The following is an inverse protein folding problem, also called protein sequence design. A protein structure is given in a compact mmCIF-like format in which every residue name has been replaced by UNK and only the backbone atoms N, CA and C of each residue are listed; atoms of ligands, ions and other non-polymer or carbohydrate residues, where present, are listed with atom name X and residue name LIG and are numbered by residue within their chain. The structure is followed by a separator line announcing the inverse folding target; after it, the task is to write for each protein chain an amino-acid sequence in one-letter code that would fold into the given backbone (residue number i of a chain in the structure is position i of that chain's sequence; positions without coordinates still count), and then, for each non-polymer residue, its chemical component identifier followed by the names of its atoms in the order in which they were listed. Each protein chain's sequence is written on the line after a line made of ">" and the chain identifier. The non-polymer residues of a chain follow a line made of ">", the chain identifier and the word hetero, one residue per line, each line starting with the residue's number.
data_IF_634021095539
#
_entry.id   IF_634021095539
#
_cell.length_a   1.000
_cell.length_b   1.000
_cell.length_c   1.000
_cell.angle_alpha   90.00
_cell.angle_beta   90.00
_cell.angle_gamma   90.00
#
_symmetry.space_group_name_H-M   'P 1'
#
loop_
_entity.id
_entity.type
_entity.pdbx_description
1 polymer ?
#
# COMPACT_ATOMS: atom_id res chain seq x y z
N UNK A 1 -3.16 -4.94 3.57
CA UNK A 1 -2.77 -6.31 2.33
C UNK A 1 -2.03 -5.92 1.71
N UNK A 2 -1.03 -4.59 1.41
CA UNK A 2 0.33 -4.92 0.10
C UNK A 2 1.52 -4.87 1.51
N UNK A 3 1.35 -4.89 2.69
CA UNK A 3 2.24 -6.02 3.56
C UNK A 3 2.20 -6.59 4.34
N UNK A 4 1.05 -7.80 3.57
CA UNK A 4 0.34 -9.11 4.41
C UNK A 4 1.05 -9.96 3.50
N UNK A 5 0.80 -11.37 4.25
CA UNK A 5 1.25 -12.52 3.12
C UNK A 5 0.10 -12.55 2.06
N UNK A 6 0.76 -13.09 0.44
CA UNK A 6 -0.06 -13.13 -0.61
C UNK A 6 -1.07 -13.67 -1.13
N UNK A 7 -0.55 -15.26 0.02
CA UNK A 7 -1.62 -16.09 -0.10
C UNK A 7 -2.79 -15.93 0.75
N UNK A 8 -2.85 -14.87 1.51
CA UNK A 8 -3.88 -14.60 2.37
C UNK A 8 -4.84 -13.45 1.40
N UNK A 9 -4.54 -12.53 1.20
CA UNK A 9 -4.86 -11.99 0.04
C UNK A 9 -5.70 -12.17 -0.97
N UNK A 10 -5.20 -13.97 -1.81
CA UNK A 10 -5.63 -14.08 -2.68
C UNK A 10 -6.87 -14.80 -2.17
N UNK A 11 -6.49 -15.99 -0.82
CA UNK A 11 -8.06 -16.36 -0.13
C UNK A 11 -8.75 -15.80 0.05
N UNK A 12 -8.66 -14.61 0.88
CA UNK A 12 -9.47 -13.39 0.89
C UNK A 12 -10.40 -13.26 -0.43
N UNK A 13 -9.94 -12.32 -1.50
CA UNK A 13 -10.06 -11.81 -2.54
C UNK A 13 -10.95 -13.47 -2.84
N UNK A 14 -10.28 -14.68 -3.18
CA UNK A 14 -11.58 -15.51 -3.73
C UNK A 14 -12.47 -15.72 -3.07
N UNK A 15 -12.34 -15.80 -1.60
CA UNK A 15 -13.73 -15.69 -0.57
C UNK A 15 -14.48 -14.70 -0.70
N UNK A 16 -14.24 -13.53 -0.93
CA UNK A 16 -14.91 -12.35 -0.82
C UNK A 16 -15.62 -11.78 -2.66
N UNK A 17 -15.11 -12.73 -3.32
CA UNK A 17 -15.42 -12.47 -5.10
C UNK A 17 -16.83 -12.13 -5.40
N UNK A 18 -17.69 -12.52 -5.34
CA UNK A 18 -18.99 -12.13 -4.99
C UNK A 18 -19.91 -10.82 -4.29
N UNK A 19 -18.91 -10.44 -3.53
CA UNK A 19 -18.86 -9.29 -2.93
C UNK A 19 -18.53 -7.73 -3.49
N UNK A 20 -17.20 -8.44 -4.08
CA UNK A 20 -16.60 -7.43 -4.80
C UNK A 20 -17.17 -6.75 -6.66
N UNK A 21 -17.98 -5.71 -5.78
CA UNK A 21 -18.17 -4.96 -7.09
C UNK A 21 -17.63 -3.32 -7.27
N UNK A 22 -17.67 -2.99 -8.45
CA UNK A 22 -17.41 -1.45 -8.96
C UNK A 22 -17.91 -0.63 -8.87
N UNK A 23 -17.34 0.28 -7.53
CA UNK A 23 -18.22 1.42 -7.07
C UNK A 23 -18.12 2.78 -7.77
N UNK A 24 -17.23 2.59 -8.73
CA UNK A 24 -16.63 3.39 -9.88
C UNK A 24 -16.20 2.69 -10.94
N UNK A 25 -16.39 3.50 -12.11
CA UNK A 25 -15.26 3.41 -13.33
C UNK A 25 -13.43 2.88 -13.07
N UNK A 26 -13.26 3.08 -11.51
CA UNK A 26 -11.68 3.27 -11.14
C UNK A 26 -11.47 1.72 -10.25
N UNK A 27 -12.87 1.57 -10.15
CA UNK A 27 -12.74 0.42 -8.17
C UNK A 27 -12.16 -0.39 -9.19
N UNK A 28 -10.35 -1.08 -8.80
CA UNK A 28 -10.11 -2.30 -9.02
C UNK A 28 -10.87 -3.96 -8.87
N UNK A 29 -11.44 -4.79 -9.37
CA UNK A 29 -12.32 -5.86 -9.07
C UNK A 29 -11.70 -6.91 -9.62
N UNK A 30 -10.82 -7.17 -10.13
CA UNK A 30 -9.89 -8.37 -11.08
C UNK A 30 -8.35 -8.24 -9.95
N UNK A 31 -8.04 -9.80 -9.58
CA UNK A 31 -7.30 -10.30 -9.09
C UNK A 31 -6.05 -9.81 -9.12
N UNK A 32 -5.21 -10.02 -10.59
CA UNK A 32 -4.58 -9.70 -10.98
C UNK A 32 -4.34 -8.70 -10.80
N UNK A 33 -4.65 -7.19 -11.08
CA UNK A 33 -5.18 -5.96 -11.48
C UNK A 33 -4.95 -5.22 -9.76
N UNK A 34 -5.11 -6.34 -8.70
CA UNK A 34 -4.98 -5.55 -7.29
C UNK A 34 -4.03 -6.13 -7.07
N UNK A 35 -2.96 -7.34 -7.66
CA UNK A 35 -1.20 -7.57 -7.02
C UNK A 35 -0.50 -6.56 -7.54
N UNK A 36 -0.96 -6.35 -8.57
CA UNK A 36 -0.01 -5.36 -9.54
C UNK A 36 -0.23 -3.94 -8.56
N UNK A 37 -1.07 -3.46 -8.23
CA UNK A 37 -1.25 -2.53 -6.95
C UNK A 37 -0.70 -2.19 -5.99
N UNK A 38 -0.80 -3.92 -5.39
CA UNK A 38 0.10 -4.49 -4.00
C UNK A 38 1.25 -4.31 -4.32
N UNK A 39 2.02 -4.55 -5.53
CA UNK A 39 3.20 -4.70 -5.86
C UNK A 39 3.93 -3.33 -5.88
N UNK A 40 3.15 -2.41 -6.31
CA UNK A 40 3.46 -0.60 -6.59
C UNK A 40 3.35 -0.20 -5.01
N UNK A 41 2.35 -0.22 -4.36
CA UNK A 41 2.23 0.28 -3.13
C UNK A 41 3.63 -0.55 -2.07
N UNK A 42 3.84 -1.84 -2.62
CA UNK A 42 5.44 -1.92 -1.53
C UNK A 42 6.54 -1.61 -2.23
N UNK A 43 6.51 -1.02 -3.65
CA UNK A 43 7.99 -0.63 -4.00
C UNK A 43 8.18 1.16 -3.46
N UNK A 44 6.71 1.96 -3.89
CA UNK A 44 6.23 3.41 -3.55
C UNK A 44 6.58 3.31 -1.90
N UNK A 45 6.16 2.40 -1.33
CA UNK A 45 5.75 2.58 0.30
C UNK A 45 4.85 3.61 0.54
N UNK A 46 3.88 3.85 -0.74
CA UNK A 46 2.26 4.48 -0.05
C UNK A 46 1.25 4.11 -0.94
N UNK A 47 0.47 3.73 -0.48
CA UNK A 47 -1.05 3.74 -1.55
C UNK A 47 -1.72 4.98 -1.74
N UNK A 48 -2.51 4.75 -3.58
CA UNK A 48 -3.28 5.84 -3.87
C UNK A 48 -4.59 5.36 -4.02
N UNK A 49 -5.75 6.15 -3.70
CA UNK A 49 -7.18 5.72 -3.88
C UNK A 49 -7.19 7.15 -4.92
N UNK A 50 -7.46 6.46 -6.48
CA UNK A 50 -7.79 7.66 -7.40
C UNK A 50 -9.77 7.41 -7.56
N UNK A 51 -10.19 7.77 -7.13
CA UNK A 51 -11.59 8.04 -6.93
C UNK A 51 -11.88 6.46 -7.17
N UNK A 52 -11.08 5.16 -6.55
CA UNK A 52 -11.73 4.45 -6.68
C UNK A 52 -13.09 3.68 -5.81
N UNK A 53 -13.54 4.09 -4.64
CA UNK A 53 -14.50 4.36 -3.71
C UNK A 53 -15.56 5.44 -4.21
N UNK A 54 -15.04 6.07 -4.61
CA UNK A 54 -15.92 7.85 -5.06
C UNK A 54 -15.35 8.42 -5.53
N UNK A 55 -15.64 9.21 -6.79
CA UNK A 55 -15.60 9.65 -7.87
C UNK A 55 -15.48 11.14 -6.90
N UNK A 56 -14.55 11.93 -7.52
CA UNK A 56 -13.95 12.98 -7.15
C UNK A 56 -13.12 12.99 -5.64
N UNK A 57 -13.19 11.88 -5.04
CA UNK A 57 -12.46 12.06 -3.56
C UNK A 57 -11.21 11.31 -4.20
N UNK A 58 -10.11 11.20 -3.17
CA UNK A 58 -9.25 10.42 -3.69
C UNK A 58 -8.04 10.44 -2.06
N UNK A 59 -7.41 9.53 -2.03
CA UNK A 59 -6.97 9.63 -0.51
C UNK A 59 -5.50 8.74 -0.77
N UNK A 60 -4.50 9.17 0.30
CA UNK A 60 -3.41 8.63 -0.03
C UNK A 60 -2.72 8.14 1.17
N UNK A 61 -2.07 7.04 1.33
CA UNK A 61 -2.24 6.39 2.73
C UNK A 61 -0.86 5.93 2.81
N UNK A 62 0.10 5.70 3.80
CA UNK A 62 1.46 5.13 4.26
C UNK A 62 1.36 4.20 5.34
N UNK A 63 1.89 3.47 5.61
CA UNK A 63 2.14 2.11 6.52
C UNK A 63 2.86 2.94 7.61
N UNK A 64 2.68 2.60 8.62
CA UNK A 64 2.78 2.65 10.00
C UNK A 64 3.27 1.42 10.74
N UNK A 65 5.06 1.07 10.81
CA UNK A 65 5.55 0.19 11.38
C UNK A 65 5.14 0.17 12.77
N UNK A 66 5.50 -1.63 13.39
CA UNK A 66 5.23 -2.14 14.56
C UNK A 66 7.30 -1.93 15.27
N UNK A 67 7.53 -2.77 16.52
CA UNK A 67 8.49 -3.17 16.84
C UNK A 67 9.39 -4.45 15.88
N UNK A 68 8.30 -4.87 14.93
CA UNK A 68 8.65 -6.36 14.66
C UNK A 68 8.75 -5.84 13.31
N UNK A 69 8.51 -4.83 12.29
CA UNK A 69 8.39 -4.35 11.11
C UNK A 69 7.05 -5.06 10.44
N UNK A 70 6.40 -5.01 11.42
CA UNK A 70 5.12 -5.59 10.33
C UNK A 70 4.43 -4.25 10.45
N UNK A 71 2.95 -4.16 9.65
CA UNK A 71 2.06 -2.87 9.41
C UNK A 71 1.07 -3.17 9.86
N UNK A 72 0.61 -2.48 11.38
CA UNK A 72 -0.77 -2.90 11.74
C UNK A 72 -1.43 -2.09 11.71
N UNK A 73 -1.18 -0.49 11.05
CA UNK A 73 -2.10 0.40 11.02
C UNK A 73 -0.97 1.12 9.28
N UNK A 74 -2.21 2.51 9.70
CA UNK A 74 -1.56 3.15 8.12
C UNK A 74 -2.25 4.64 8.45
N UNK A 75 -1.51 5.87 8.14
CA UNK A 75 -1.68 7.22 8.50
C UNK A 75 -2.56 7.51 7.22
N UNK A 76 -3.24 8.03 6.89
CA UNK A 76 -4.22 9.01 5.45
C UNK A 76 -4.88 10.01 5.29
N UNK A 77 -4.88 10.59 4.15
CA UNK A 77 -5.26 11.76 4.02
C UNK A 77 -6.34 11.81 2.50
N UNK A 78 -7.87 12.12 2.96
CA UNK A 78 -8.80 12.08 2.13
C UNK A 78 -8.84 13.30 1.68
N UNK A 79 -9.23 14.33 0.74
CA UNK A 79 -9.24 15.10 0.03
C UNK A 79 -9.97 14.93 -1.52
N UNK A 80 -10.64 16.03 -1.85
CA UNK A 80 -11.11 16.04 -2.94
C UNK A 80 -9.54 15.59 -4.01
N UNK A 81 -10.03 15.05 -5.33
CA UNK A 81 -9.08 15.14 -6.14
C UNK A 81 -8.82 16.63 -6.87
N UNK A 82 -9.62 17.64 -7.05
CA UNK A 82 -9.30 18.70 -7.85
C UNK A 82 -7.99 19.35 -6.52
N UNK A 83 -8.29 19.07 -5.38
CA UNK A 83 -7.46 19.76 -4.28
C UNK A 83 -6.07 18.65 -4.60
N UNK A 84 -6.12 17.32 -4.52
CA UNK A 84 -5.19 17.20 -4.38
C UNK A 84 -4.30 17.25 -5.82
N UNK A 85 -4.61 17.79 -7.05
CA UNK A 85 -3.98 18.02 -8.58
C UNK A 85 -3.48 19.42 -8.02
N UNK A 86 -4.42 20.39 -7.16
CA UNK A 86 -3.52 21.77 -6.81
C UNK A 86 -2.38 21.43 -6.05
N UNK A 87 -2.46 20.78 -5.18
CA UNK A 87 -1.70 20.62 -3.81
C UNK A 87 -0.65 19.92 -4.48
N UNK A 88 -0.76 18.85 -5.31
CA UNK A 88 0.69 17.61 -5.70
C UNK A 88 0.68 16.78 -4.69
N UNK A 89 0.19 15.97 -5.22
CA UNK A 89 0.53 14.42 -4.41
C UNK A 89 2.78 14.29 -3.28
N UNK A 90 3.61 14.69 -4.09
CA UNK A 90 4.49 15.13 -3.19
C UNK A 90 4.27 15.72 -2.24
N UNK A 91 3.66 16.50 -2.08
CA UNK A 91 3.48 17.76 -1.26
C UNK A 91 2.99 17.37 -0.41
N UNK A 92 2.10 16.47 -0.42
CA UNK A 92 1.35 15.93 0.66
C UNK A 92 2.21 14.16 1.58
N UNK A 93 2.95 13.70 0.35
CA UNK A 93 3.65 12.21 0.95
C UNK A 93 4.64 12.70 2.00
N UNK A 94 5.13 13.87 1.80
CA UNK A 94 6.70 14.15 2.51
C UNK A 94 5.77 13.93 4.15
N UNK A 95 4.87 14.95 4.32
CA UNK A 95 4.42 15.10 5.94
C UNK A 95 3.86 14.05 6.22
N UNK A 96 3.23 13.32 5.43
CA UNK A 96 2.43 12.23 5.56
C UNK A 96 3.31 11.20 6.32
N UNK A 97 4.30 11.29 5.31
CA UNK A 97 5.40 9.75 5.84
C UNK A 97 6.41 10.25 7.18
N UNK A 98 6.89 11.79 7.68
CA UNK A 98 7.38 12.33 8.76
C UNK A 98 6.11 11.66 9.74
N UNK A 99 4.56 12.12 9.66
CA UNK A 99 3.93 11.67 10.54
C UNK A 99 3.57 10.19 11.01
N UNK A 100 3.87 9.21 10.27
CA UNK A 100 3.86 8.26 9.67
C UNK A 100 5.01 7.07 10.37
N UNK A 101 6.49 7.79 10.77
CA UNK A 101 7.65 7.43 11.08
C UNK A 101 7.67 8.00 12.69
N UNK A 102 7.06 8.82 12.86
CA UNK A 102 7.40 9.13 14.45
C UNK A 102 6.17 8.43 14.91
N UNK A 103 5.09 8.10 14.77
CA UNK A 103 4.12 7.11 15.04
C UNK A 103 4.81 5.58 15.40
N UNK A 104 5.92 5.37 13.72
CA UNK A 104 5.84 3.94 13.73
C UNK A 104 7.14 4.13 15.05
N UNK A 105 8.04 5.20 15.38
CA UNK A 105 9.28 5.38 16.57
C UNK A 105 9.12 5.17 17.75
N UNK A 106 7.41 5.68 17.66
CA UNK A 106 6.60 5.43 19.38
C UNK A 106 6.48 4.07 19.67
N UNK A 107 5.59 3.38 18.51
CA UNK A 107 5.58 1.84 18.73
C UNK A 107 6.96 0.77 18.50
N UNK A 108 8.35 1.84 18.91
CA UNK A 108 9.20 1.10 19.11
C UNK A 108 10.19 0.77 17.63
N UNK A 109 9.50 0.93 16.83
CA UNK A 109 9.91 1.02 15.45
C UNK A 109 11.57 1.41 14.87
N UNK A 110 12.66 0.86 14.81
CA UNK A 110 14.07 1.62 14.72
C UNK A 110 14.53 1.09 13.52
N UNK A 111 14.70 1.76 12.98
CA UNK A 111 15.93 1.47 11.32
C UNK A 111 17.00 0.95 11.86
N UNK A 112 17.36 -0.15 11.65
CA UNK A 112 19.00 -0.44 12.59
C UNK A 112 19.60 -0.09 11.46
N UNK A 113 21.14 0.25 11.97
CA UNK A 113 21.86 0.92 11.03
C UNK A 113 22.78 0.45 10.14
N UNK A 114 22.77 -0.90 10.10
CA UNK A 114 23.26 -1.92 9.84
C UNK A 114 22.28 -2.30 8.25
N UNK A 115 20.74 -1.81 8.49
CA UNK A 115 20.21 -2.11 7.23
C UNK A 115 19.95 -0.52 6.51
N UNK A 116 20.97 0.93 6.83
CA UNK A 116 20.43 1.60 5.85
C UNK A 116 21.85 1.49 5.26
N UNK A 117 22.60 0.78 5.07
CA UNK A 117 23.95 0.39 4.31
C UNK A 117 23.45 -0.50 2.76
N UNK A 118 22.53 -1.22 3.55
CA UNK A 118 22.08 -2.58 2.29
C UNK A 118 20.41 -2.26 2.23
N UNK A 119 19.45 -1.28 2.05
CA UNK A 119 17.52 -1.46 1.65
C UNK A 119 17.25 -0.88 2.80
N UNK A 120 16.22 -0.16 2.23
CA UNK A 120 15.22 0.83 2.03
C UNK A 120 14.07 -0.24 3.53
N UNK A 121 13.62 -0.50 4.31
CA UNK A 121 12.61 -1.36 5.07
C UNK A 121 11.46 -1.94 4.07
N UNK A 122 11.49 -1.15 2.91
CA UNK A 122 10.39 -1.70 1.85
C UNK A 122 11.49 -2.78 1.12
N UNK A 123 12.84 -2.63 1.37
CA UNK A 123 13.40 -3.79 0.30
C UNK A 123 13.61 -5.30 0.62
N UNK A 124 12.48 -5.24 2.37
CA UNK A 124 12.54 -6.39 2.73
C UNK A 124 11.28 -7.50 2.05
N UNK A 125 10.14 -6.44 1.58
CA UNK A 125 9.05 -6.96 1.09
C UNK A 125 9.69 -7.26 -0.10
N UNK A 126 10.51 -7.06 -1.23
CA UNK A 126 10.35 -8.05 -2.07
C UNK A 126 11.51 -9.08 -2.73
N UNK A 127 11.78 -9.84 -1.46
CA UNK A 127 12.10 -11.56 -1.18
C UNK A 127 10.72 -12.05 -1.50
N UNK A 128 9.63 -11.64 -1.80
CA UNK A 128 8.33 -12.64 -2.33
C UNK A 128 8.79 -12.74 -3.72
N UNK A 129 9.29 -13.61 -4.47
CA UNK A 129 9.49 -13.74 -5.66
C UNK A 129 8.38 -14.91 -6.52
N UNK A 130 7.42 -14.03 -6.58
CA UNK A 130 5.91 -15.07 -7.10
C UNK A 130 6.30 -15.59 -8.62
N UNK A 131 6.55 -16.54 -8.43
CA UNK A 131 7.34 -17.35 -9.92
C UNK A 131 5.69 -17.71 -10.35
N UNK A 132 5.47 -16.78 -11.25
CA UNK A 132 4.52 -17.22 -12.05
C UNK A 132 4.63 -18.57 -12.88
N UNK A 133 4.36 -19.38 -12.73
CA UNK A 133 4.76 -21.15 -13.34
C UNK A 133 3.06 -20.75 -14.79
N UNK A 134 3.39 -19.82 -15.24
CA UNK A 134 2.63 -20.10 -16.64
C UNK A 134 2.25 -21.82 -16.88
N UNK A 135 1.31 -21.89 -16.61
CA UNK A 135 0.84 -22.94 -17.77
C UNK A 135 0.37 -22.82 -18.71
N UNK A 136 1.41 -23.04 -19.59
CA UNK A 136 0.73 -23.23 -21.24
C UNK A 136 0.21 -24.75 -21.32
N UNK A 137 -1.60 -23.98 -21.96
CA UNK A 137 -1.47 -25.17 -23.03
C UNK A 137 -3.36 -24.47 -23.25
#
# INVERSE_FOLDING_TARGET
>A
MAFGHPDYVKSYWESHQHEIQPLTRNTITELPAMFDELAHIRESGAAMDREENELGVSCIAVPVFDIHGRVPYAVSISLSTSRLKQVGEKNLLKPLRETAQAISNELGFTVRDDQARLHNPLDKCQNFNISFVGSKQ
#
